data_IF_849543964002
#
_entry.id   IF_849543964002
#
_cell.length_a   1.000
_cell.length_b   1.000
_cell.length_c   1.000
_cell.angle_alpha   90.00
_cell.angle_beta   90.00
_cell.angle_gamma   90.00
#
_symmetry.space_group_name_H-M   'P 1'
#
loop_
_entity.id
_entity.type
_entity.pdbx_description
1 polymer ?
#
# COMPACT_ATOMS: atom_id res chain seq x y z
N UNK A 1 -14.78 23.32 5.63
CA UNK A 1 -14.27 23.65 5.63
C UNK A 1 -13.01 23.07 6.04
N UNK A 2 -13.27 23.15 5.63
CA UNK A 2 -12.30 22.15 5.70
C UNK A 2 -11.80 22.26 6.49
N UNK A 3 -11.60 22.90 6.71
CA UNK A 3 -10.49 22.79 7.50
C UNK A 3 -10.27 21.62 8.81
N UNK A 4 -10.97 20.49 8.92
CA UNK A 4 -10.79 19.66 9.37
C UNK A 4 -9.54 18.79 8.91
N UNK A 5 -8.80 18.19 9.53
CA UNK A 5 -7.87 16.92 9.16
C UNK A 5 -7.86 15.67 9.31
N UNK A 6 -7.90 14.96 7.88
CA UNK A 6 -8.74 13.88 8.11
C UNK A 6 -7.20 12.84 7.78
N UNK A 7 -7.19 12.05 8.96
CA UNK A 7 -6.13 11.27 9.22
C UNK A 7 -6.04 10.14 8.00
N UNK A 8 -4.58 10.25 6.81
CA UNK A 8 -4.86 9.42 5.76
C UNK A 8 -4.29 8.14 6.81
N UNK A 9 -5.23 6.50 6.60
CA UNK A 9 -4.93 5.54 6.69
C UNK A 9 -3.88 4.23 5.74
N UNK A 10 -2.74 3.86 5.75
CA UNK A 10 -2.33 3.41 4.60
C UNK A 10 -1.60 2.11 4.91
N UNK A 11 -1.90 1.04 3.97
CA UNK A 11 -1.64 -0.39 4.23
C UNK A 11 -0.47 -0.75 3.82
N UNK A 12 0.65 -1.00 3.89
CA UNK A 12 1.89 -1.31 3.35
C UNK A 12 1.63 -3.11 3.29
N UNK A 13 1.98 -3.92 2.71
CA UNK A 13 2.17 -5.04 2.29
C UNK A 13 3.48 -5.54 1.77
N UNK A 14 4.45 -5.95 2.64
CA UNK A 14 6.10 -5.83 2.27
C UNK A 14 6.26 -6.84 3.34
N UNK A 15 7.21 -8.14 2.98
CA UNK A 15 7.54 -8.82 3.96
C UNK A 15 8.91 -8.31 4.13
N UNK A 16 9.55 -6.93 3.76
CA UNK A 16 11.04 -6.70 3.97
C UNK A 16 10.43 -5.65 5.30
N UNK A 17 11.74 -5.99 6.24
CA UNK A 17 11.85 -5.37 7.51
C UNK A 17 12.47 -4.07 7.24
N UNK A 18 13.15 -3.71 6.62
CA UNK A 18 13.89 -3.02 6.26
C UNK A 18 13.26 -2.17 5.33
N UNK A 19 11.92 -2.12 4.39
CA UNK A 19 11.88 -1.41 3.81
C UNK A 19 10.58 -1.03 4.34
N UNK A 20 9.83 -1.79 5.30
CA UNK A 20 9.09 -1.20 6.00
C UNK A 20 9.04 0.21 6.88
N UNK A 21 10.87 -0.60 7.94
CA UNK A 21 10.52 0.91 8.53
C UNK A 21 11.24 1.96 7.81
N UNK A 22 12.19 1.67 6.47
CA UNK A 22 11.98 2.99 5.63
C UNK A 22 10.75 4.08 5.76
N UNK A 23 10.00 3.32 4.92
CA UNK A 23 8.22 3.41 4.93
C UNK A 23 8.19 4.31 5.83
N UNK A 24 7.84 3.40 6.77
CA UNK A 24 7.11 3.93 8.77
C UNK A 24 7.90 5.41 8.11
N UNK A 25 9.54 5.91 8.26
CA UNK A 25 10.46 6.67 8.71
C UNK A 25 10.08 7.97 7.57
N UNK A 26 10.27 7.87 6.44
CA UNK A 26 9.80 8.48 5.44
C UNK A 26 8.48 8.97 5.23
N UNK A 27 7.13 8.53 5.63
CA UNK A 27 5.96 9.13 5.70
C UNK A 27 5.75 9.56 7.40
N UNK A 28 6.67 9.76 8.30
CA UNK A 28 6.45 9.99 8.92
C UNK A 28 6.64 11.90 9.37
N UNK A 29 7.53 12.02 7.96
CA UNK A 29 7.82 13.14 7.63
C UNK A 29 7.13 13.97 6.62
N UNK A 30 6.09 13.57 6.71
CA UNK A 30 4.74 13.62 5.30
C UNK A 30 4.09 15.00 6.77
N UNK A 31 3.72 16.04 5.51
CA UNK A 31 3.12 16.96 6.08
C UNK A 31 1.72 16.46 6.41
N UNK A 32 0.87 15.94 6.01
CA UNK A 32 -0.27 15.29 5.68
C UNK A 32 -0.03 14.05 6.70
N UNK A 33 -1.38 14.21 7.63
CA UNK A 33 -1.11 13.40 9.44
C UNK A 33 -1.97 11.73 8.07
N UNK A 34 -0.92 11.31 8.87
CA UNK A 34 -0.97 9.98 8.14
C UNK A 34 -1.01 8.57 9.82
N UNK A 35 -1.50 7.64 9.31
CA UNK A 35 -0.77 6.28 9.93
C UNK A 35 -1.32 5.31 9.21
N UNK A 36 -0.02 4.33 8.98
CA UNK A 36 0.63 3.35 8.05
C UNK A 36 0.76 2.16 8.96
N UNK A 37 -0.37 0.83 8.61
CA UNK A 37 -0.12 -0.10 9.15
C UNK A 37 0.37 -1.40 8.05
N UNK A 38 1.44 -2.21 8.38
CA UNK A 38 2.23 -2.95 8.08
C UNK A 38 1.60 -4.38 8.11
N UNK A 39 1.51 -5.37 6.76
CA UNK A 39 0.83 -6.95 6.66
C UNK A 39 2.52 -7.56 5.94
N UNK A 40 2.90 -8.16 6.04
CA UNK A 40 3.81 -9.25 5.72
C UNK A 40 4.14 -10.17 4.95
N UNK A 41 2.28 -10.70 4.21
CA UNK A 41 2.42 -11.45 3.33
C UNK A 41 0.62 -11.44 2.51
N UNK A 42 0.81 -12.16 1.47
CA UNK A 42 -0.27 -12.15 1.17
C UNK A 42 -2.06 -12.33 1.73
N UNK A 43 -2.01 -13.27 2.57
CA UNK A 43 -2.56 -13.96 3.27
C UNK A 43 -3.08 -13.36 4.51
N UNK A 44 -2.28 -12.20 5.04
CA UNK A 44 -2.46 -11.09 6.08
C UNK A 44 -3.46 -10.27 5.35
N UNK A 45 -2.58 -9.68 4.39
CA UNK A 45 -2.94 -8.49 3.66
C UNK A 45 -4.88 -8.73 3.68
N UNK A 46 -5.50 -9.83 2.92
CA UNK A 46 -6.45 -10.01 2.88
C UNK A 46 -7.42 -10.33 4.54
N UNK A 47 -6.79 -10.95 5.25
CA UNK A 47 -7.02 -11.25 6.55
C UNK A 47 -7.52 -9.83 7.08
N UNK A 48 -6.49 -8.70 7.18
CA UNK A 48 -6.83 -7.49 7.55
C UNK A 48 -8.18 -6.77 6.54
N UNK A 49 -8.41 -6.65 5.34
CA UNK A 49 -9.27 -6.76 4.68
C UNK A 49 -10.03 -6.45 4.68
N UNK A 50 -10.49 -8.06 4.94
CA UNK A 50 -11.99 -8.62 5.58
C UNK A 50 -12.03 -8.91 7.00
N UNK A 51 -11.56 -8.19 7.41
CA UNK A 51 -11.64 -8.24 9.46
C UNK A 51 -11.47 -9.68 9.93
N UNK A 52 -10.46 -10.48 9.41
CA UNK A 52 -10.67 -12.03 9.58
C UNK A 52 -9.06 -12.38 10.52
N UNK A 53 -9.68 -13.19 11.28
CA UNK A 53 -8.49 -13.70 12.75
C UNK A 53 -7.65 -12.98 13.17
N UNK A 54 -6.35 -12.49 13.14
CA UNK A 54 -6.05 -10.65 13.92
C UNK A 54 -6.45 -10.12 14.52
N UNK A 55 -7.35 -9.75 12.71
CA UNK A 55 -8.04 -8.21 12.43
C UNK A 55 -9.41 -8.53 12.28
N UNK A 56 -9.87 -9.33 12.91
CA UNK A 56 -11.33 -9.42 13.68
C UNK A 56 -12.18 -8.14 14.13
N UNK A 57 -11.00 -7.69 15.00
CA UNK A 57 -11.72 -6.41 15.73
C UNK A 57 -11.53 -5.26 14.24
N UNK A 58 -12.58 -4.59 14.33
CA UNK A 58 -12.72 -3.73 13.03
C UNK A 58 -11.36 -2.15 13.35
N UNK A 59 -10.98 -2.14 14.97
CA UNK A 59 -10.72 -0.68 15.52
C UNK A 59 -9.10 -0.97 15.12
N UNK A 60 -8.76 -1.79 15.10
CA UNK A 60 -7.39 -2.32 15.12
C UNK A 60 -6.98 -2.47 13.62
N UNK A 61 -7.77 -2.20 12.67
CA UNK A 61 -7.37 -2.76 11.24
C UNK A 61 -8.77 -1.82 10.22
N UNK A 62 -8.55 -0.32 10.93
CA UNK A 62 -9.25 0.71 9.71
C UNK A 62 -8.76 0.50 7.95
N UNK A 63 -9.96 1.03 7.44
CA UNK A 63 -10.15 0.57 6.16
C UNK A 63 -9.28 1.52 5.67
N UNK A 64 -8.20 0.96 4.78
CA UNK A 64 -6.78 1.78 4.10
C UNK A 64 -7.50 2.75 3.31
N UNK A 65 -7.01 3.81 3.04
CA UNK A 65 -7.38 4.74 1.47
C UNK A 65 -6.26 4.78 0.82
N UNK A 66 -4.65 4.11 0.57
CA UNK A 66 -3.91 3.74 -0.15
C UNK A 66 -3.54 2.78 -0.07
N UNK A 67 -2.95 1.84 -0.42
CA UNK A 67 -2.49 -0.05 -0.73
C UNK A 67 -0.94 0.57 -0.78
N UNK A 68 -0.01 0.26 -0.67
CA UNK A 68 1.33 0.23 -0.94
C UNK A 68 1.33 -1.77 -1.38
N UNK A 69 1.75 -1.92 -2.18
CA UNK A 69 2.00 -3.39 -2.36
C UNK A 69 3.06 -4.08 -3.11
N UNK A 70 3.55 -4.89 -2.52
CA UNK A 70 5.16 -5.70 -2.64
C UNK A 70 4.53 -6.96 -3.74
N UNK A 71 4.87 -7.04 -4.96
CA UNK A 71 4.45 -8.63 -5.50
C UNK A 71 4.83 -9.75 -5.07
N UNK A 72 6.12 -10.00 -4.81
CA UNK A 72 6.67 -10.95 -3.83
C UNK A 72 6.53 -10.93 -2.65
N UNK A 73 5.74 -11.99 -1.81
CA UNK A 73 5.86 -12.05 -0.55
C UNK A 73 5.54 -13.76 -0.40
N UNK A 74 5.61 -14.19 1.10
CA UNK A 74 5.03 -15.33 0.91
C UNK A 74 3.50 -15.50 1.12
N UNK A 75 3.53 -16.90 0.76
CA UNK A 75 2.37 -16.99 1.13
C UNK A 75 0.87 -16.95 0.31
N UNK A 76 0.43 -15.63 -0.44
CA UNK A 76 0.03 -15.30 -0.82
C UNK A 76 0.85 -14.31 -1.70
N UNK A 77 0.70 -14.09 -3.28
CA UNK A 77 1.76 -13.34 -3.74
C UNK A 77 0.41 -12.52 -4.07
N UNK A 78 1.48 -11.29 -4.16
CA UNK A 78 1.14 -9.86 -4.26
C UNK A 78 -0.15 -9.59 -5.56
N UNK A 79 0.04 -10.20 -6.73
CA UNK A 79 -0.22 -10.07 -8.35
C UNK A 79 -1.48 -11.12 -7.69
N UNK A 80 -1.74 -12.01 -6.99
CA UNK A 80 -3.39 -12.42 -6.68
C UNK A 80 -3.92 -12.18 -5.77
N UNK A 81 -3.38 -10.83 -4.64
CA UNK A 81 -3.81 -10.35 -3.55
C UNK A 81 -3.99 -9.24 -4.43
N UNK A 82 -3.62 -8.54 -5.29
CA UNK A 82 -4.47 -7.65 -5.94
C UNK A 82 -5.46 -7.83 -6.68
N UNK A 83 -5.33 -9.36 -7.56
CA UNK A 83 -6.52 -9.62 -8.52
C UNK A 83 -7.78 -9.76 -7.36
N UNK A 84 -7.85 -10.21 -6.27
CA UNK A 84 -8.89 -10.47 -4.87
C UNK A 84 -9.53 -9.29 -4.84
N UNK A 85 -8.33 -8.01 -4.51
CA UNK A 85 -8.90 -6.65 -4.58
C UNK A 85 -9.81 -6.17 -5.20
N UNK A 86 -9.03 -6.29 -7.14
CA UNK A 86 -9.53 -5.03 -7.66
C UNK A 86 -11.24 -6.40 -8.32
N UNK A 87 -11.47 -7.75 -7.60
CA UNK A 87 -12.89 -8.75 -7.97
C UNK A 87 -13.77 -7.78 -7.11
N UNK A 88 -13.56 -7.63 -6.06
CA UNK A 88 -14.23 -7.49 -4.35
C UNK A 88 -14.51 -6.05 -4.34
N UNK A 89 -16.65 -5.91 -4.52
CA UNK A 89 -16.95 -4.46 -4.93
C UNK A 89 -16.69 -3.59 -3.97
N UNK A 90 -16.66 -4.01 -2.60
CA UNK A 90 -15.85 -3.18 -1.77
C UNK A 90 -14.62 -2.72 -0.99
N UNK A 91 -13.65 -3.28 -1.95
CA UNK A 91 -12.00 -3.45 -1.96
C UNK A 91 -12.06 -2.60 -3.22
N UNK A 92 -12.02 -2.93 -4.37
CA UNK A 92 -11.80 -2.44 -5.72
C UNK A 92 -11.35 -1.16 -5.55
N UNK A 93 -11.97 0.04 -4.69
CA UNK A 93 -12.21 1.31 -4.83
C UNK A 93 -10.81 1.82 -4.29
N UNK A 94 -10.22 0.99 -3.39
CA UNK A 94 -9.11 1.47 -2.64
C UNK A 94 -7.90 1.77 -3.51
N UNK A 95 -7.06 2.86 -3.83
CA UNK A 95 -6.15 2.65 -4.78
C UNK A 95 -4.65 1.75 -4.37
N UNK A 96 -4.78 1.01 -5.52
CA UNK A 96 -3.51 0.48 -5.04
C UNK A 96 -1.83 0.79 -6.23
N UNK A 97 -0.67 0.79 -5.10
CA UNK A 97 0.46 1.77 -5.79
C UNK A 97 1.09 -0.04 -5.40
N UNK A 98 1.91 -0.48 -6.70
CA UNK A 98 2.95 -1.57 -6.41
C UNK A 98 4.00 -0.90 -5.80
N UNK A 99 4.97 -1.45 -5.44
CA UNK A 99 6.27 -0.80 -4.87
C UNK A 99 6.98 -2.31 -4.36
N UNK A 100 7.65 -2.61 -5.48
CA UNK A 100 8.28 -3.87 -5.83
C UNK A 100 9.66 -3.96 -6.77
N UNK A 101 10.43 -4.87 -6.51
CA UNK A 101 12.12 -5.40 -6.80
C UNK A 101 11.72 -6.13 -8.66
N UNK A 102 10.44 -6.42 -8.38
CA UNK A 102 10.25 -7.01 -9.83
C UNK A 102 10.35 -6.27 -10.83
N UNK A 103 11.05 -6.64 -12.15
CA UNK A 103 11.55 -5.41 -13.30
C UNK A 103 10.90 -6.35 -14.45
N UNK A 104 10.48 -7.27 -14.09
CA UNK A 104 9.34 -7.88 -15.38
C UNK A 104 8.46 -7.12 -16.13
N UNK A 105 8.63 -7.12 -17.71
CA UNK A 105 7.82 -6.06 -18.57
C UNK A 105 6.19 -6.56 -17.93
N UNK A 106 5.90 -8.20 -18.03
CA UNK A 106 4.56 -8.84 -17.76
C UNK A 106 4.42 -8.56 -16.64
N UNK A 107 5.15 -8.48 -15.44
CA UNK A 107 4.53 -8.07 -14.43
C UNK A 107 3.82 -6.11 -14.10
N UNK A 108 4.33 -5.72 -14.91
CA UNK A 108 4.19 -4.61 -15.36
C UNK A 108 2.75 -4.28 -15.68
N UNK A 109 2.76 -5.11 -16.94
CA UNK A 109 1.11 -4.80 -17.64
C UNK A 109 -0.05 -5.40 -17.25
N UNK A 110 0.53 -6.76 -16.28
CA UNK A 110 -0.31 -7.47 -16.06
C UNK A 110 -1.16 -7.01 -14.51
N UNK A 111 -0.29 -6.01 -13.97
CA UNK A 111 -0.69 -5.53 -12.15
C UNK A 111 -1.68 -4.16 -13.08
N UNK A 112 -1.44 -3.22 -13.75
CA UNK A 112 -2.24 -2.21 -15.17
C UNK A 112 -3.71 -2.96 -14.98
N UNK A 113 -3.57 -3.89 -15.48
CA UNK A 113 -4.60 -4.60 -16.68
C UNK A 113 -5.67 -5.22 -15.19
N UNK A 114 -4.67 -5.37 -14.01
CA UNK A 114 -6.00 -6.04 -13.30
C UNK A 114 -6.46 -5.04 -12.32
N UNK A 115 -5.72 -3.17 -12.49
CA UNK A 115 -6.28 -2.26 -11.76
C UNK A 115 -5.27 -1.68 -11.01
N UNK A 116 -4.20 -1.58 -11.15
CA UNK A 116 -3.22 -1.03 -10.23
C UNK A 116 -3.41 0.57 -10.81
N UNK A 117 -2.82 1.48 -9.41
CA UNK A 117 -2.87 2.50 -10.06
C UNK A 117 -1.26 2.86 -10.32
N UNK A 118 -0.61 2.39 -9.80
CA UNK A 118 0.66 3.02 -10.28
C UNK A 118 1.91 1.93 -9.70
N UNK A 119 3.15 1.55 -10.54
CA UNK A 119 3.88 0.35 -10.55
C UNK A 119 4.96 0.97 -10.58
N UNK A 120 6.22 0.98 -9.02
CA UNK A 120 6.79 1.91 -8.89
C UNK A 120 7.68 0.39 -8.15
N UNK A 121 9.16 0.35 -9.30
CA UNK A 121 10.38 -0.65 -9.33
C UNK A 121 10.88 0.24 -7.88
N UNK A 122 11.32 -0.84 -6.58
CA UNK A 122 12.24 -0.55 -5.70
C UNK A 122 13.52 0.07 -6.07
N UNK A 123 14.08 1.10 -5.43
CA UNK A 123 15.87 1.73 -5.76
C UNK A 123 16.67 0.28 -4.89
N UNK A 124 17.82 0.54 -5.30
CA UNK A 124 18.72 -0.15 -4.80
C UNK A 124 19.55 0.74 -3.65
N UNK A 125 19.29 1.66 -3.48
CA UNK A 125 20.00 2.31 -2.63
C UNK A 125 18.63 2.96 -1.23
N UNK A 126 19.10 2.78 -0.23
CA UNK A 126 18.53 3.63 0.60
C UNK A 126 18.21 4.86 0.53
N UNK A 127 18.69 5.94 0.45
CA UNK A 127 18.58 7.26 -0.24
C UNK A 127 17.54 7.51 -0.84
N UNK A 128 17.47 6.80 -2.12
CA UNK A 128 16.63 6.64 -3.43
C UNK A 128 15.14 6.11 -2.71
N UNK A 129 15.26 4.91 -2.03
CA UNK A 129 13.93 4.61 -1.32
C UNK A 129 13.36 5.83 -0.62
N UNK A 130 14.07 6.40 -0.02
CA UNK A 130 13.61 7.40 0.90
C UNK A 130 13.01 8.08 0.24
N UNK A 131 13.73 8.86 -0.81
CA UNK A 131 13.05 9.60 -1.91
C UNK A 131 11.61 9.33 -2.70
N UNK A 132 11.79 7.89 -3.16
CA UNK A 132 10.53 7.47 -3.59
C UNK A 132 9.19 7.05 -2.21
N UNK A 133 9.56 6.74 -0.98
CA UNK A 133 8.54 6.97 -0.21
C UNK A 133 8.03 8.70 -0.06
N UNK A 134 9.16 9.79 0.11
CA UNK A 134 8.68 11.00 -0.10
C UNK A 134 7.71 11.49 -0.91
N UNK A 135 8.12 11.13 -2.51
CA UNK A 135 7.22 11.40 -3.47
C UNK A 135 5.92 10.45 -3.51
N UNK A 136 5.54 9.49 -2.88
CA UNK A 136 4.45 8.90 -2.82
C UNK A 136 3.51 9.68 -1.74
N UNK A 137 3.94 10.12 -0.55
CA UNK A 137 3.31 10.74 0.56
C UNK A 137 2.91 12.59 -0.11
N UNK A 138 3.70 12.76 -0.97
CA UNK A 138 3.36 13.95 -1.94
C UNK A 138 2.18 13.98 -2.92
N UNK A 139 2.49 12.88 -3.57
CA UNK A 139 1.71 12.51 -4.82
C UNK A 139 0.08 12.14 -3.83
N UNK A 140 -0.04 11.21 -3.05
CA UNK A 140 -0.76 10.56 -2.85
C UNK A 140 -1.68 11.48 -1.60
N UNK A 141 -1.13 12.40 -1.12
CA UNK A 141 -1.57 12.86 0.28
C UNK A 141 -1.73 14.20 0.12
N UNK A 142 -0.65 15.20 -0.78
CA UNK A 142 -1.01 16.86 -0.62
C UNK A 142 -1.27 16.95 -2.24
N UNK A 143 -1.36 16.04 -3.20
CA UNK A 143 -2.04 16.36 -4.59
C UNK A 143 -3.14 15.90 -4.85
N UNK A 144 -3.28 14.36 -4.89
CA UNK A 144 -4.31 13.50 -5.41
C UNK A 144 -5.21 13.97 -4.32
N UNK A 145 -6.95 13.29 -4.83
CA UNK A 145 -7.58 13.45 -3.85
C UNK A 145 -8.49 11.93 -3.50
N UNK A 146 -8.19 11.51 -2.46
CA UNK A 146 -8.27 10.42 -2.21
C UNK A 146 -10.02 9.83 -2.29
N UNK A 147 -10.48 9.05 -2.78
CA UNK A 147 -11.71 7.96 -1.93
C UNK A 147 -11.82 8.16 -0.42
N UNK A 148 -12.27 9.30 0.27
CA UNK A 148 -12.11 8.84 1.84
C UNK A 148 -13.64 8.15 2.34
#
# INVERSE_FOLDING_TARGET
MKGRQTTVTILMADDDEDDCMLAREALAESRLANELYIVNDGEELMDYLHHRGLYANKSSAPRPNLILLDLNMPKKDGREALREIKADPHLRKIPVVILTTSKAEEDVYSTYDLGANSFIIKPVTFTSLVEVMRTIGKYWFEIVELPL
#
